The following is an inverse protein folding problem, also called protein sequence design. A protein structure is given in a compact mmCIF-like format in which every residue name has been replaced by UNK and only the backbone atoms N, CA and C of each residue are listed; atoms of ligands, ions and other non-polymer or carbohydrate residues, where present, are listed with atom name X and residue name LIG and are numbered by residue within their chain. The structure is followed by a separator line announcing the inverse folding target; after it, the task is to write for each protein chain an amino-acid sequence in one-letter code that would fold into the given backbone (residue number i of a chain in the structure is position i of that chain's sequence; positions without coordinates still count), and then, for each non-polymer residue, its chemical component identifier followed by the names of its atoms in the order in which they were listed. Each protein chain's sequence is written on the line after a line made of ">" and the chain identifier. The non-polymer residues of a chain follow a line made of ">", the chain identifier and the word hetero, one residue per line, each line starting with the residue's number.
data_IF_900068829662
#
_entry.id   IF_900068829662
#
_cell.length_a   1.000
_cell.length_b   1.000
_cell.length_c   1.000
_cell.angle_alpha   90.00
_cell.angle_beta   90.00
_cell.angle_gamma   90.00
#
_symmetry.space_group_name_H-M   'P 1'
#
loop_
_entity.id
_entity.type
_entity.pdbx_description
1 polymer ?
#
# COMPACT_ATOMS: atom_id res chain seq x y z
N UNK A 1 2.43 20.62 -5.91
CA UNK A 1 2.29 20.37 -4.68
C UNK A 1 3.01 18.86 -4.53
N UNK A 2 4.05 18.50 -4.29
CA UNK A 2 4.62 16.72 -4.02
C UNK A 2 4.33 16.65 -2.05
N UNK A 3 3.69 15.55 -2.47
CA UNK A 3 3.04 14.92 -1.45
C UNK A 3 3.99 14.61 -0.58
N UNK A 4 5.07 14.03 -1.44
CA UNK A 4 6.03 13.23 -0.68
C UNK A 4 7.43 13.65 -1.18
N UNK A 5 8.32 13.86 -0.37
CA UNK A 5 9.54 14.33 -1.26
C UNK A 5 10.79 13.81 -1.37
N UNK A 6 10.53 12.12 -0.61
CA UNK A 6 11.28 11.14 -1.29
C UNK A 6 10.57 9.18 -1.00
N UNK A 7 10.72 8.53 -1.52
CA UNK A 7 10.28 7.36 -2.42
C UNK A 7 11.62 6.54 -2.42
N UNK A 8 11.42 5.67 -1.76
CA UNK A 8 12.34 4.14 -1.54
C UNK A 8 11.92 2.54 -1.66
N UNK A 9 12.16 2.11 -1.40
CA UNK A 9 11.79 0.43 -1.73
C UNK A 9 12.37 -0.75 -1.11
N UNK A 10 11.65 -1.83 -0.36
CA UNK A 10 12.59 -2.60 -0.27
C UNK A 10 12.45 -3.73 -1.13
N UNK A 11 13.05 -4.91 -1.50
CA UNK A 11 12.98 -5.86 -2.39
C UNK A 11 13.91 -6.90 -1.89
N UNK A 12 13.83 -8.28 -1.67
CA UNK A 12 14.87 -9.13 -1.73
C UNK A 12 15.18 -9.16 -2.93
N UNK A 13 14.82 -9.37 -3.80
CA UNK A 13 15.36 -9.58 -5.55
C UNK A 13 15.82 -8.75 -6.26
N UNK A 14 15.79 -6.87 -5.55
CA UNK A 14 16.88 -6.28 -6.37
C UNK A 14 17.72 -6.08 -6.24
N UNK A 15 18.81 -5.29 -7.01
CA UNK A 15 19.74 -4.18 -6.86
C UNK A 15 19.73 -3.04 -6.48
N UNK A 16 18.85 -2.60 -6.87
CA UNK A 16 18.31 -1.20 -6.62
C UNK A 16 17.32 -0.57 -5.25
N UNK A 17 17.41 -2.12 -4.35
CA UNK A 17 16.27 -2.06 -3.63
C UNK A 17 17.47 -1.82 -2.46
N UNK A 18 16.88 0.00 -1.49
CA UNK A 18 17.71 -0.02 -0.29
C UNK A 18 17.94 -0.91 0.90
N UNK A 19 17.02 -1.85 0.22
CA UNK A 19 16.90 -3.00 1.46
C UNK A 19 16.35 -4.41 1.47
N UNK A 20 16.30 -5.08 1.95
CA UNK A 20 15.33 -6.05 2.15
C UNK A 20 13.73 -5.68 3.00
N UNK A 21 13.20 -7.02 2.86
CA UNK A 21 12.09 -7.26 3.72
C UNK A 21 12.09 -7.19 5.13
N UNK A 22 12.84 -7.98 5.63
CA UNK A 22 13.69 -8.45 6.75
C UNK A 22 14.26 -6.67 7.39
N UNK A 23 14.60 -5.89 6.51
CA UNK A 23 15.19 -4.71 7.24
C UNK A 23 14.41 -3.63 7.69
N UNK A 24 12.92 -4.06 7.56
CA UNK A 24 11.21 -2.73 7.51
C UNK A 24 11.58 -2.46 8.67
N UNK A 25 11.78 -3.13 9.92
CA UNK A 25 11.64 -2.55 11.23
C UNK A 25 12.87 -1.76 11.74
N UNK A 26 14.46 -1.81 11.04
CA UNK A 26 15.12 -0.62 11.07
C UNK A 26 15.47 0.48 10.04
N UNK A 27 14.19 0.62 9.23
CA UNK A 27 13.60 1.79 8.62
C UNK A 27 12.99 3.03 8.85
N UNK A 28 13.53 4.13 8.75
CA UNK A 28 12.55 5.33 9.06
C UNK A 28 11.40 5.68 8.01
N UNK A 29 10.16 5.62 8.28
CA UNK A 29 9.24 5.75 6.71
C UNK A 29 8.06 6.92 7.68
N UNK A 30 7.40 7.95 6.83
CA UNK A 30 6.18 8.27 7.29
C UNK A 30 4.79 7.33 6.97
N UNK A 31 5.15 6.78 5.66
CA UNK A 31 3.76 6.02 5.59
C UNK A 31 4.39 5.03 4.26
N UNK A 32 4.08 3.50 3.65
CA UNK A 32 4.18 2.86 3.13
C UNK A 32 2.96 2.21 2.69
N UNK A 33 3.04 1.54 1.18
CA UNK A 33 2.55 0.38 0.67
C UNK A 33 2.66 -0.72 0.52
N UNK A 34 2.17 -2.18 0.20
CA UNK A 34 2.90 -3.31 -0.26
C UNK A 34 2.48 -3.60 -1.70
N UNK A 35 3.50 -3.37 -2.11
CA UNK A 35 3.43 -4.06 -3.74
C UNK A 35 4.00 -5.63 -4.36
N UNK A 36 3.24 -6.19 -3.38
CA UNK A 36 3.54 -7.71 -3.22
C UNK A 36 2.11 -8.30 -3.83
N UNK A 37 2.18 -8.93 -4.59
CA UNK A 37 1.01 -9.93 -5.12
C UNK A 37 0.31 -11.18 -4.50
N UNK A 38 1.70 -11.52 -3.69
CA UNK A 38 1.33 -12.83 -2.62
C UNK A 38 0.82 -12.54 -1.49
N UNK A 39 -0.84 -13.03 -1.61
CA UNK A 39 -1.64 -12.56 -0.64
C UNK A 39 -0.82 -12.85 1.21
N UNK A 40 -0.30 -13.94 1.33
CA UNK A 40 0.10 -14.21 2.79
C UNK A 40 1.17 -13.55 3.28
N UNK A 41 2.14 -13.26 2.48
CA UNK A 41 3.51 -12.28 2.26
C UNK A 41 2.73 -11.02 2.57
N UNK A 42 1.49 -10.33 1.64
CA UNK A 42 1.13 -9.15 2.29
C UNK A 42 0.70 -9.33 3.35
N UNK A 43 0.00 -10.37 3.88
CA UNK A 43 -0.83 -10.18 5.16
C UNK A 43 0.09 -10.18 6.38
N UNK A 44 1.06 -10.93 6.70
CA UNK A 44 2.23 -10.99 7.36
C UNK A 44 2.72 -9.20 7.12
N UNK A 45 2.92 -8.74 6.08
CA UNK A 45 3.74 -6.95 6.21
C UNK A 45 2.82 -6.56 6.41
N UNK A 46 1.08 -6.14 6.18
CA UNK A 46 0.14 -5.03 6.68
C UNK A 46 0.22 -5.01 8.33
N UNK A 47 0.42 -6.55 9.12
CA UNK A 47 1.14 -6.64 10.64
C UNK A 47 1.85 -5.85 10.92
N UNK A 48 3.14 -6.38 10.41
CA UNK A 48 4.42 -5.38 10.59
C UNK A 48 4.49 -3.58 10.25
N UNK A 49 3.46 -3.63 9.13
CA UNK A 49 3.78 -2.07 8.99
C UNK A 49 2.84 -1.32 9.67
N UNK A 50 1.40 -1.90 9.92
CA UNK A 50 0.23 -1.32 10.90
C UNK A 50 0.00 0.20 10.49
N UNK A 51 -0.06 1.01 11.43
CA UNK A 51 -0.64 2.66 11.22
C UNK A 51 -0.17 3.03 10.55
N UNK A 52 0.91 2.57 9.56
CA UNK A 52 1.90 3.57 8.50
C UNK A 52 1.50 3.12 7.37
N UNK A 53 0.10 2.23 6.88
CA UNK A 53 -0.52 1.93 6.15
C UNK A 53 -1.07 2.90 4.84
N UNK A 54 -0.30 3.28 4.19
CA UNK A 54 -1.60 4.15 3.30
C UNK A 54 -2.75 3.59 1.97
N UNK A 55 -3.76 3.86 1.41
CA UNK A 55 -4.70 3.21 0.55
C UNK A 55 -4.05 4.02 -0.65
N UNK A 56 -3.89 3.72 -1.74
CA UNK A 56 -4.07 4.36 -3.12
C UNK A 56 -4.67 4.07 -3.58
N UNK A 57 -5.42 4.84 -4.57
CA UNK A 57 -6.51 5.03 -5.30
C UNK A 57 -6.47 5.50 -6.59
N UNK A 58 -6.22 5.11 -7.88
CA UNK A 58 -5.56 5.83 -9.02
C UNK A 58 -7.20 6.22 -9.43
N UNK A 59 -6.78 7.91 -9.73
CA UNK A 59 -7.91 8.65 -10.37
C UNK A 59 -8.57 8.67 -11.08
N UNK A 60 -8.83 7.28 -11.69
CA UNK A 60 -9.75 6.83 -12.48
C UNK A 60 -10.52 5.94 -12.46
N UNK A 61 -10.48 5.60 -10.77
CA UNK A 61 -11.10 4.73 -10.48
C UNK A 61 -12.52 5.30 -10.10
N UNK A 62 -14.09 4.78 -10.35
CA UNK A 62 -15.06 5.28 -9.44
C UNK A 62 -15.48 4.38 -8.28
N UNK A 63 -15.58 4.92 -7.36
CA UNK A 63 -15.76 4.50 -5.78
C UNK A 63 -17.23 5.57 -5.37
N UNK A 64 -18.22 4.61 -4.84
CA UNK A 64 -19.13 5.24 -3.99
C UNK A 64 -19.98 4.46 -2.81
N UNK A 65 -19.89 4.75 -1.74
CA UNK A 65 -18.80 6.10 -0.90
C UNK A 65 -17.29 5.60 -0.78
N UNK A 66 -16.62 6.70 -0.51
CA UNK A 66 -14.87 6.09 -0.24
C UNK A 66 -14.51 5.44 0.76
N UNK A 67 -15.81 5.91 1.85
CA UNK A 67 -15.10 6.03 3.52
C UNK A 67 -15.19 4.52 3.66
N UNK A 68 -15.89 3.28 2.79
CA UNK A 68 -15.93 1.76 2.61
C UNK A 68 -14.35 1.43 2.72
N UNK A 69 -13.46 1.82 2.33
CA UNK A 69 -12.33 1.28 1.80
C UNK A 69 -11.28 1.50 2.82
N UNK A 70 -10.77 0.54 3.57
CA UNK A 70 -9.71 0.15 4.66
C UNK A 70 -8.17 0.50 4.00
N UNK A 71 -7.41 0.67 5.46
CA UNK A 71 -6.25 0.91 5.38
C UNK A 71 -5.18 -0.32 4.12
N UNK A 72 -4.41 0.47 3.47
CA UNK A 72 -3.18 -0.60 2.73
C UNK A 72 -4.27 -1.54 1.60
N UNK A 73 -5.34 -1.04 1.07
CA UNK A 73 -5.84 -1.20 -0.19
C UNK A 73 -5.04 -0.42 -1.42
N UNK A 74 -4.69 -0.93 -2.38
CA UNK A 74 -4.51 -0.50 -4.10
C UNK A 74 -5.71 -0.79 -4.62
N UNK A 75 -6.52 0.44 -5.05
CA UNK A 75 -7.82 0.65 -6.04
C UNK A 75 -6.92 1.06 -7.52
N UNK A 76 -6.45 0.19 -7.86
CA UNK A 76 -6.26 0.73 -9.88
C UNK A 76 -7.08 1.19 -10.51
N UNK A 77 -6.61 1.55 -11.53
CA UNK A 77 -7.25 2.05 -12.95
C UNK A 77 -8.53 1.70 -13.07
N UNK A 78 -9.77 2.56 -13.43
CA UNK A 78 -11.19 1.90 -14.10
C UNK A 78 -11.65 1.16 -12.81
N UNK A 79 -11.24 0.71 -11.88
CA UNK A 79 -12.45 -0.24 -10.98
C UNK A 79 -13.19 0.71 -10.20
N UNK A 80 -14.18 -0.18 -10.52
CA UNK A 80 -16.04 0.27 -10.06
C UNK A 80 -16.07 -0.08 -8.54
N UNK A 81 -16.27 0.14 -7.72
CA UNK A 81 -16.93 0.18 -6.44
C UNK A 81 -18.07 0.18 -6.38
N UNK A 82 -19.41 -0.15 -6.14
CA UNK A 82 -20.58 0.46 -6.09
C UNK A 82 -20.90 0.27 -4.30
N UNK A 83 -21.98 0.86 -4.02
CA UNK A 83 -22.92 1.28 -2.75
C UNK A 83 -22.70 0.67 -2.06
N UNK A 84 -22.10 0.02 -0.94
CA UNK A 84 -22.26 -0.81 0.16
C UNK A 84 -21.52 -2.30 -0.18
N UNK A 85 -20.29 -2.02 -0.91
CA UNK A 85 -19.14 -2.52 -0.90
C UNK A 85 -18.25 -1.80 0.28
N UNK A 86 -17.88 -3.22 0.96
CA UNK A 86 -16.81 -3.00 2.02
C UNK A 86 -15.42 -3.61 1.65
N UNK A 87 -14.02 -3.09 1.09
CA UNK A 87 -13.05 -3.40 1.12
C UNK A 87 -12.06 -3.36 2.26
N UNK A 88 -11.21 -4.50 2.65
CA UNK A 88 -10.55 -4.55 3.75
C UNK A 88 -9.44 -5.48 3.23
#
# INVERSE_FOLDING_TARGET
>A
MEIFTDIDFLDDNSDFAIGKIEDLEHMEYDVAFIAIGNSDVREKLLDRIGEKLITLVHSMACISPPDMIEKGCIIEARTEINSYTIIN
#
